data_IF_822838254529
#
_entry.id   IF_822838254529
#
_cell.length_a   1.000
_cell.length_b   1.000
_cell.length_c   1.000
_cell.angle_alpha   90.00
_cell.angle_beta   90.00
_cell.angle_gamma   90.00
#
_symmetry.space_group_name_H-M   'P 1'
#
loop_
_entity.id
_entity.type
_entity.pdbx_description
1 polymer ?
#
# COMPACT_ATOMS: atom_id res chain seq x y z
N UNK A 1 -29.99 -43.06 -10.02
CA UNK A 1 -29.42 -41.55 -8.85
C UNK A 1 -29.82 -40.90 -9.76
N UNK A 2 -31.09 -40.33 -9.66
CA UNK A 2 -31.66 -38.99 -10.73
C UNK A 2 -31.04 -37.64 -9.86
N UNK A 3 -30.49 -36.86 -10.78
CA UNK A 3 -30.24 -35.72 -9.97
C UNK A 3 -31.06 -34.54 -10.32
N UNK A 4 -32.09 -34.51 -9.15
CA UNK A 4 -33.45 -33.53 -9.30
C UNK A 4 -32.66 -31.97 -9.31
N UNK A 5 -32.45 -31.20 -10.38
CA UNK A 5 -32.32 -30.17 -10.94
C UNK A 5 -33.07 -28.98 -10.63
N UNK A 6 -32.98 -28.74 -9.10
CA UNK A 6 -34.07 -27.79 -8.69
C UNK A 6 -33.79 -26.51 -9.85
N UNK A 7 -34.81 -26.09 -10.29
CA UNK A 7 -34.61 -24.70 -11.35
C UNK A 7 -35.78 -23.87 -10.54
N UNK A 8 -35.10 -22.96 -9.83
CA UNK A 8 -35.62 -21.31 -8.75
C UNK A 8 -36.13 -20.76 -10.02
N UNK A 9 -37.55 -20.51 -9.64
CA UNK A 9 -38.53 -19.98 -10.71
C UNK A 9 -37.74 -18.75 -10.57
N UNK A 10 -37.88 -17.58 -11.99
CA UNK A 10 -37.70 -16.14 -12.27
C UNK A 10 -38.29 -15.15 -10.62
N UNK A 11 -39.83 -15.55 -10.57
CA UNK A 11 -40.36 -14.99 -9.83
C UNK A 11 -39.72 -15.51 -8.07
N UNK A 12 -38.79 -16.34 -7.78
CA UNK A 12 -38.28 -17.08 -6.67
C UNK A 12 -37.21 -15.84 -6.61
N UNK A 13 -36.45 -15.81 -7.76
CA UNK A 13 -35.16 -14.61 -8.16
C UNK A 13 -36.07 -13.30 -7.49
N UNK A 14 -36.69 -12.92 -8.39
CA UNK A 14 -37.31 -11.51 -8.11
C UNK A 14 -37.51 -11.04 -6.70
N UNK A 15 -38.60 -12.11 -6.30
CA UNK A 15 -39.20 -12.14 -4.54
C UNK A 15 -37.88 -12.10 -3.58
N UNK A 16 -36.43 -13.01 -3.95
CA UNK A 16 -35.71 -12.73 -3.08
C UNK A 16 -34.32 -11.37 -3.66
N UNK A 17 -34.60 -11.07 -4.57
CA UNK A 17 -34.07 -9.62 -4.85
C UNK A 17 -34.62 -8.29 -4.45
N UNK A 18 -36.27 -8.49 -3.86
CA UNK A 18 -36.92 -7.29 -3.78
C UNK A 18 -36.96 -7.27 -2.05
N UNK A 19 -36.52 -8.59 -1.24
CA UNK A 19 -36.18 -8.47 -0.21
C UNK A 19 -34.38 -8.17 0.49
N UNK A 20 -33.67 -8.11 -0.66
CA UNK A 20 -32.34 -7.50 -0.22
C UNK A 20 -32.38 -6.05 0.13
N UNK A 21 -32.15 -6.14 1.56
CA UNK A 21 -31.78 -4.72 1.99
C UNK A 21 -30.29 -4.38 1.81
N UNK A 22 -29.46 -3.43 1.22
CA UNK A 22 -28.11 -3.22 1.37
C UNK A 22 -27.52 -3.13 2.31
N UNK A 23 -26.43 -3.91 2.28
CA UNK A 23 -25.56 -5.00 1.52
C UNK A 23 -26.27 -6.27 1.58
N UNK A 24 -25.90 -6.64 0.25
CA UNK A 24 -26.40 -8.07 -0.09
C UNK A 24 -25.72 -8.82 0.96
N UNK A 25 -26.25 -9.70 1.35
CA UNK A 25 -25.64 -10.58 2.24
C UNK A 25 -24.58 -11.40 1.79
N UNK A 26 -24.26 -12.21 0.59
CA UNK A 26 -23.46 -12.40 -0.07
C UNK A 26 -22.09 -11.45 -0.39
N UNK A 27 -22.77 -10.16 -0.64
CA UNK A 27 -21.79 -9.30 -0.93
C UNK A 27 -21.23 -8.86 0.68
N UNK A 28 -21.69 -8.91 1.45
CA UNK A 28 -21.42 -8.28 2.99
C UNK A 28 -20.15 -9.24 3.41
N UNK A 29 -20.90 -10.59 3.37
CA UNK A 29 -20.17 -11.92 4.09
C UNK A 29 -18.94 -11.88 3.25
N UNK A 30 -18.54 -11.92 2.03
CA UNK A 30 -17.53 -12.12 0.95
C UNK A 30 -16.48 -10.88 0.36
N UNK A 31 -16.72 -9.74 0.40
CA UNK A 31 -16.08 -8.72 -0.22
C UNK A 31 -16.18 -7.87 0.73
N UNK A 32 -17.21 -7.07 1.68
CA UNK A 32 -17.01 -6.23 2.48
C UNK A 32 -16.20 -6.15 3.43
N UNK A 33 -16.89 -7.44 4.10
CA UNK A 33 -15.78 -7.66 5.43
C UNK A 33 -14.86 -7.94 5.56
N UNK A 34 -13.88 -8.09 4.41
CA UNK A 34 -12.40 -8.62 3.93
C UNK A 34 -12.01 -7.28 3.68
N UNK A 35 -12.65 -6.40 2.86
CA UNK A 35 -12.55 -4.86 2.41
C UNK A 35 -12.43 -3.95 3.72
N UNK A 36 -12.87 -4.58 4.72
CA UNK A 36 -13.26 -3.66 5.87
C UNK A 36 -11.99 -3.74 6.84
N UNK A 37 -12.10 -5.47 6.97
CA UNK A 37 -10.90 -5.84 7.95
C UNK A 37 -8.97 -5.87 7.25
N UNK A 38 -9.33 -5.47 5.70
CA UNK A 38 -8.25 -5.35 5.24
C UNK A 38 -7.62 -3.89 5.31
N UNK A 39 -8.32 -3.05 5.22
CA UNK A 39 -8.50 -1.38 5.18
C UNK A 39 -7.98 -1.05 6.79
N UNK A 40 -8.35 -1.78 7.45
CA UNK A 40 -7.84 -1.38 9.38
C UNK A 40 -6.68 -1.75 9.36
N UNK A 41 -6.21 -2.77 8.66
CA UNK A 41 -5.16 -4.01 8.98
C UNK A 41 -3.94 -2.69 8.20
N UNK A 42 -4.44 -2.31 6.75
CA UNK A 42 -3.51 -1.41 6.34
C UNK A 42 -3.70 -0.56 6.12
N UNK A 43 -4.58 0.67 6.34
CA UNK A 43 -4.70 1.79 5.96
C UNK A 43 -5.21 2.62 7.07
N UNK A 44 -5.65 1.97 7.87
CA UNK A 44 -5.93 3.17 8.83
C UNK A 44 -5.44 4.13 9.90
N UNK A 45 -4.26 4.00 9.63
CA UNK A 45 -3.24 4.97 10.31
C UNK A 45 -2.90 6.19 9.03
N UNK A 46 -2.52 5.55 7.87
CA UNK A 46 -2.51 6.87 6.76
C UNK A 46 -3.81 7.37 6.67
N UNK A 47 -5.15 6.86 6.21
CA UNK A 47 -6.77 7.55 6.23
C UNK A 47 -6.61 8.93 7.45
N UNK A 48 -5.92 8.65 8.44
CA UNK A 48 -6.17 9.77 9.51
C UNK A 48 -5.08 10.51 9.39
N UNK A 49 -3.59 10.38 9.19
CA UNK A 49 -2.78 11.12 8.80
C UNK A 49 -3.29 12.07 7.31
N UNK A 50 -4.14 11.21 6.36
CA UNK A 50 -4.62 12.30 5.18
C UNK A 50 -5.47 13.22 5.94
N UNK A 51 -6.43 12.74 6.56
CA UNK A 51 -7.05 13.66 6.88
C UNK A 51 -6.79 14.82 8.49
N UNK A 52 -5.53 14.46 9.23
CA UNK A 52 -5.11 15.47 9.67
C UNK A 52 -4.48 16.34 8.93
N UNK A 53 -3.68 16.27 7.52
CA UNK A 53 -3.00 16.64 6.59
C UNK A 53 -3.61 17.49 6.02
N UNK A 54 -4.98 16.83 5.63
CA UNK A 54 -5.74 17.65 4.75
C UNK A 54 -6.96 19.10 5.52
N UNK A 55 -7.11 18.47 6.61
CA UNK A 55 -7.56 19.70 7.68
C UNK A 55 -6.85 20.85 8.09
N UNK A 56 -5.49 20.71 8.61
CA UNK A 56 -4.36 21.65 8.35
C UNK A 56 -3.95 22.64 7.69
N UNK A 57 -4.17 21.51 6.20
CA UNK A 57 -4.27 22.63 4.86
C UNK A 57 -5.38 23.98 4.74
N UNK A 58 -6.33 23.16 4.85
CA UNK A 58 -7.74 23.80 4.71
C UNK A 58 -7.86 25.08 5.90
N UNK A 59 -7.46 24.63 7.23
CA UNK A 59 -7.25 26.13 7.74
C UNK A 59 -6.03 27.00 7.71
N UNK A 60 -5.30 26.60 7.26
CA UNK A 60 -3.68 27.42 7.13
C UNK A 60 -4.43 28.16 5.72
N UNK A 61 -4.91 27.25 5.06
CA UNK A 61 -5.80 28.66 3.88
C UNK A 61 -6.99 29.71 3.98
N UNK A 62 -7.33 29.44 5.20
CA UNK A 62 -8.63 29.90 5.63
C UNK A 62 -9.92 29.68 5.00
N UNK A 63 -9.80 28.14 4.07
CA UNK A 63 -11.05 27.72 3.56
C UNK A 63 -11.87 27.11 4.75
N UNK A 64 -11.40 26.76 6.22
CA UNK A 64 -12.30 26.37 7.50
C UNK A 64 -12.09 27.16 8.68
N UNK A 65 -12.81 27.74 9.46
CA UNK A 65 -12.37 28.84 10.67
C UNK A 65 -11.72 28.20 11.30
N UNK A 66 -10.99 29.03 12.34
CA UNK A 66 -10.31 28.56 13.42
C UNK A 66 -10.86 27.75 14.20
N UNK A 67 -12.45 27.62 14.82
CA UNK A 67 -13.26 27.18 15.26
C UNK A 67 -14.19 25.64 14.54
N UNK A 68 -14.03 26.13 13.50
CA UNK A 68 -14.34 24.51 12.65
C UNK A 68 -12.83 23.42 12.94
N UNK A 69 -11.91 24.35 12.40
CA UNK A 69 -10.63 23.08 12.50
C UNK A 69 -10.06 22.82 13.90
N UNK A 70 -10.71 23.84 15.24
CA UNK A 70 -10.39 23.01 16.03
C UNK A 70 -11.33 21.79 16.37
N UNK A 71 -12.75 21.93 16.41
CA UNK A 71 -13.72 20.77 15.78
C UNK A 71 -13.28 20.14 15.58
N UNK A 72 -12.65 19.99 14.20
CA UNK A 72 -12.28 18.59 13.47
C UNK A 72 -11.07 17.70 14.45
N UNK A 73 -10.16 18.57 14.77
CA UNK A 73 -9.02 17.78 15.41
C UNK A 73 -9.34 17.38 16.52
N UNK A 74 -10.00 18.12 17.30
CA UNK A 74 -10.66 17.14 18.60
C UNK A 74 -11.56 16.09 18.11
N UNK A 75 -12.30 15.97 17.22
CA UNK A 75 -12.89 15.07 16.87
C UNK A 75 -12.43 13.61 16.00
N UNK A 76 -11.30 14.18 15.47
CA UNK A 76 -10.04 13.05 15.22
C UNK A 76 -9.23 12.71 16.19
N UNK A 77 -8.75 13.34 17.21
CA UNK A 77 -8.27 13.06 18.73
C UNK A 77 -8.62 12.18 19.10
N UNK A 78 -10.34 12.48 19.04
CA UNK A 78 -11.16 11.50 19.84
C UNK A 78 -11.31 10.22 19.01
N UNK A 79 -10.89 10.04 17.68
CA UNK A 79 -10.79 8.75 17.20
C UNK A 79 -9.71 7.53 17.88
N UNK A 80 -10.01 6.93 19.07
CA UNK A 80 -9.30 5.52 19.20
C UNK A 80 -8.79 4.50 18.31
N UNK A 81 -7.62 4.37 18.24
CA UNK A 81 -6.96 3.95 17.15
C UNK A 81 -6.96 2.07 17.32
N UNK A 82 -6.97 1.79 18.71
CA UNK A 82 -7.25 0.40 19.04
C UNK A 82 -8.98 -0.36 18.93
N UNK A 83 -9.82 0.23 19.56
CA UNK A 83 -11.27 0.58 19.00
C UNK A 83 -11.49 0.27 17.75
N UNK A 84 -10.76 1.21 16.61
CA UNK A 84 -10.91 0.75 15.78
C UNK A 84 -10.60 -0.15 14.65
N UNK A 85 -8.91 -0.41 15.23
CA UNK A 85 -8.63 -1.75 14.79
C UNK A 85 -9.76 -3.04 15.13
N UNK A 86 -10.29 -3.41 16.34
CA UNK A 86 -10.60 -4.27 17.04
C UNK A 86 -12.58 -4.28 16.48
N UNK A 87 -12.78 -2.93 15.81
CA UNK A 87 -14.16 -2.65 15.51
C UNK A 87 -14.19 -4.22 14.04
N UNK A 88 -15.91 -4.56 13.75
CA UNK A 88 -16.22 -5.49 13.29
C UNK A 88 -17.03 -4.79 11.99
N UNK A 89 -16.87 -5.39 10.78
CA UNK A 89 -17.97 -4.73 10.20
C UNK A 89 -19.47 -5.44 9.71
N UNK A 90 -20.02 -4.08 10.39
CA UNK A 90 -21.79 -4.95 10.96
C UNK A 90 -22.75 -4.40 9.76
N UNK A 91 -22.32 -4.11 8.33
CA UNK A 91 -23.30 -4.11 7.02
C UNK A 91 -24.25 -2.57 7.54
N UNK A 92 -23.41 -1.53 8.65
CA UNK A 92 -24.15 -0.29 8.28
C UNK A 92 -23.64 0.88 7.86
N UNK A 93 -22.39 0.98 7.13
CA UNK A 93 -21.53 1.46 6.62
C UNK A 93 -20.84 0.67 4.96
N UNK A 94 -20.59 1.35 4.11
CA UNK A 94 -19.91 0.84 2.85
C UNK A 94 -18.41 0.28 3.41
N UNK A 95 -18.33 0.90 4.19
CA UNK A 95 -16.68 0.17 4.05
C UNK A 95 -15.77 1.27 5.64
N UNK A 96 -14.93 1.16 5.65
CA UNK A 96 -13.87 1.59 6.88
C UNK A 96 -14.32 3.21 6.87
N UNK A 97 -13.63 3.49 5.91
CA UNK A 97 -14.24 5.14 5.22
C UNK A 97 -15.01 5.89 5.89
N UNK A 98 -16.36 5.33 5.61
CA UNK A 98 -17.65 5.13 5.70
C UNK A 98 -17.91 5.68 7.29
N UNK A 99 -17.22 4.36 8.01
CA UNK A 99 -17.56 4.24 9.31
C UNK A 99 -16.74 5.17 10.30
N UNK A 100 -15.54 5.74 9.75
CA UNK A 100 -14.72 7.03 10.18
C UNK A 100 -15.41 8.39 10.15
N UNK A 101 -15.83 8.49 9.14
CA UNK A 101 -17.00 9.98 8.54
C UNK A 101 -17.73 9.87 9.58
N UNK A 102 -18.17 8.66 9.76
CA UNK A 102 -19.85 8.69 10.68
C UNK A 102 -19.42 8.88 12.07
N UNK A 103 -17.95 8.42 12.76
CA UNK A 103 -17.92 9.01 14.07
C UNK A 103 -16.99 10.59 14.17
N UNK A 104 -16.41 10.80 12.89
CA UNK A 104 -16.25 12.30 13.20
C UNK A 104 -17.31 13.19 12.86
N UNK A 105 -18.11 12.62 12.50
CA UNK A 105 -19.36 13.33 12.50
C UNK A 105 -20.43 13.08 13.29
N UNK A 106 -20.33 12.45 14.64
CA UNK A 106 -20.87 12.17 15.49
C UNK A 106 -20.23 13.16 16.59
N UNK A 107 -18.88 13.39 16.15
CA UNK A 107 -18.09 14.08 17.45
C UNK A 107 -18.26 15.40 17.59
N UNK A 108 -18.36 15.99 15.75
CA UNK A 108 -18.61 17.56 15.53
C UNK A 108 -19.39 17.96 15.08
N UNK A 109 -20.48 17.30 14.07
CA UNK A 109 -21.67 17.91 13.45
C UNK A 109 -21.28 17.89 12.13
N UNK A 110 -22.43 17.76 11.40
CA UNK A 110 -22.44 17.26 9.65
C UNK A 110 -21.77 18.42 9.09
N UNK A 111 -22.47 19.61 9.66
CA UNK A 111 -21.42 21.05 8.82
C UNK A 111 -20.08 21.06 8.77
N UNK A 112 -19.50 20.89 10.24
CA UNK A 112 -17.99 20.79 10.42
C UNK A 112 -17.97 19.60 9.41
N UNK A 113 -18.29 18.53 10.25
CA UNK A 113 -17.55 16.98 9.29
C UNK A 113 -17.31 17.27 7.66
N UNK A 114 -18.58 17.75 7.30
CA UNK A 114 -18.55 18.19 6.05
C UNK A 114 -17.57 19.03 5.24
N UNK A 115 -16.75 19.94 5.92
CA UNK A 115 -15.78 20.61 5.61
C UNK A 115 -14.84 20.18 5.02
N UNK A 116 -14.02 18.87 6.13
CA UNK A 116 -13.36 17.80 5.97
C UNK A 116 -13.69 17.40 4.18
N UNK A 117 -14.55 17.42 3.95
CA UNK A 117 -14.58 16.91 2.07
C UNK A 117 -14.29 17.83 1.44
N UNK A 118 -13.72 19.53 1.90
CA UNK A 118 -14.08 20.23 0.80
C UNK A 118 -12.48 20.34 0.09
N UNK A 119 -12.62 20.29 -1.15
CA UNK A 119 -10.98 19.96 -2.39
C UNK A 119 -10.96 18.80 -1.82
N UNK A 120 -11.26 17.58 -1.81
CA UNK A 120 -10.71 16.56 -2.28
C UNK A 120 -12.26 15.30 -2.42
N UNK A 121 -11.51 13.80 -2.96
CA UNK A 121 -12.21 12.86 -3.05
C UNK A 121 -11.79 11.43 -2.69
N UNK A 122 -12.66 10.58 -2.64
CA UNK A 122 -12.58 8.99 -2.63
C UNK A 122 -11.31 8.76 -3.46
N UNK A 123 -11.23 9.09 -4.65
CA UNK A 123 -10.14 8.93 -5.97
C UNK A 123 -9.04 9.45 -5.45
N UNK A 124 -8.91 10.57 -4.79
CA UNK A 124 -7.06 11.21 -4.56
C UNK A 124 -6.94 10.89 -3.22
N UNK A 125 -8.05 10.48 -2.29
CA UNK A 125 -7.47 10.16 -0.92
C UNK A 125 -6.82 8.40 -1.10
N UNK A 126 -7.50 7.75 -1.84
CA UNK A 126 -7.09 6.13 -1.66
C UNK A 126 -5.87 5.84 -2.43
N UNK A 127 -5.45 6.97 -3.23
CA UNK A 127 -4.29 6.62 -4.55
C UNK A 127 -3.21 7.10 -3.55
N UNK A 128 -3.79 8.22 -2.50
CA UNK A 128 -2.43 8.59 -1.75
C UNK A 128 -3.02 7.74 -0.77
N UNK A 129 -3.39 7.39 -0.14
CA UNK A 129 -2.99 6.23 1.02
C UNK A 129 -2.42 4.73 0.18
N UNK A 130 -2.66 4.57 -0.63
CA UNK A 130 -1.72 3.49 -1.39
C UNK A 130 -0.59 3.64 -1.26
N UNK A 131 0.02 5.04 -1.79
CA UNK A 131 1.13 5.74 -2.17
C UNK A 131 2.37 5.37 -0.81
N UNK A 132 1.48 5.69 0.44
CA UNK A 132 1.37 5.95 1.27
C UNK A 132 2.32 4.74 2.02
N UNK A 133 1.38 3.40 1.81
CA UNK A 133 1.37 2.03 2.45
C UNK A 133 2.49 1.45 1.50
N UNK A 134 2.64 1.48 0.01
CA UNK A 134 3.65 0.76 -1.05
C UNK A 134 5.04 1.63 -0.49
N UNK A 135 5.03 2.84 -0.15
CA UNK A 135 6.31 3.36 0.21
C UNK A 135 7.11 2.98 1.32
N UNK A 136 6.06 2.75 2.31
CA UNK A 136 6.69 1.99 3.99
C UNK A 136 6.97 0.51 3.32
N UNK A 137 6.67 -0.37 2.20
CA UNK A 137 7.07 -1.32 2.28
C UNK A 137 7.97 -1.77 1.24
N UNK A 138 8.17 -0.45 0.77
CA UNK A 138 9.25 -0.38 -0.31
C UNK A 138 10.58 -0.13 0.14
N UNK A 139 10.38 0.83 1.32
CA UNK A 139 11.41 1.38 2.62
C UNK A 139 12.01 -0.12 2.97
N UNK A 140 11.08 -0.90 3.71
CA UNK A 140 11.66 -2.33 3.96
C UNK A 140 12.25 -3.53 3.76
N UNK A 141 11.66 -3.31 2.10
CA UNK A 141 12.52 -3.91 1.22
C UNK A 141 13.60 -3.84 0.67
N UNK A 142 13.65 -2.39 0.41
CA UNK A 142 15.25 -1.68 0.13
C UNK A 142 16.24 -2.50 1.59
N UNK A 143 15.72 -2.00 2.61
CA UNK A 143 16.41 -2.23 3.56
C UNK A 143 16.58 -3.73 4.21
N UNK A 144 15.52 -4.42 3.60
CA UNK A 144 16.49 -5.87 4.00
C UNK A 144 17.44 -6.71 2.96
N UNK A 145 17.12 -5.79 1.25
CA UNK A 145 18.00 -6.21 0.19
C UNK A 145 19.40 -5.90 0.61
N UNK A 146 19.07 -4.28 1.12
CA UNK A 146 20.80 -3.66 1.55
C UNK A 146 21.68 -4.20 2.78
N UNK A 147 20.75 -5.14 3.71
CA UNK A 147 20.90 -5.68 4.66
C UNK A 147 21.72 -6.81 4.24
N UNK A 148 21.05 -7.95 3.17
CA UNK A 148 21.89 -9.17 2.84
C UNK A 148 22.74 -8.86 1.98
N UNK A 149 22.82 -8.04 1.12
CA UNK A 149 24.08 -7.74 0.37
C UNK A 149 25.32 -7.37 1.28
N UNK A 150 25.15 -7.00 2.33
CA UNK A 150 25.94 -6.04 3.60
C UNK A 150 26.55 -7.93 4.02
N UNK A 151 25.96 -8.62 4.48
CA UNK A 151 26.30 -9.47 4.99
C UNK A 151 26.95 -10.76 3.84
N UNK A 152 26.10 -10.83 2.84
CA UNK A 152 26.99 -11.40 1.84
C UNK A 152 28.43 -10.76 1.61
N UNK A 153 28.95 -9.76 1.59
CA UNK A 153 29.77 -9.01 1.54
C UNK A 153 30.92 -8.90 2.56
N UNK A 154 30.25 -9.31 3.88
CA UNK A 154 31.19 -9.95 5.37
C UNK A 154 31.39 -11.46 4.92
N UNK A 155 30.81 -12.05 4.23
CA UNK A 155 31.26 -13.54 4.27
C UNK A 155 32.53 -13.68 3.08
N UNK A 156 32.47 -12.56 2.38
CA UNK A 156 33.31 -12.98 0.67
C UNK A 156 34.76 -12.61 1.55
N UNK A 157 34.74 -11.43 3.13
CA UNK A 157 36.15 -10.79 3.37
C UNK A 157 36.49 -11.83 4.02
N UNK A 158 36.00 -12.96 4.37
CA UNK A 158 36.32 -14.50 5.23
C UNK A 158 36.66 -15.12 4.55
N UNK A 159 36.43 -15.36 3.35
CA UNK A 159 36.41 -16.34 2.52
C UNK A 159 37.36 -16.23 1.06
N UNK A 160 37.93 -15.06 1.03
CA UNK A 160 38.63 -14.36 -0.24
C UNK A 160 39.48 -15.66 -0.88
N UNK A 161 39.98 -16.60 -0.48
CA UNK A 161 40.83 -17.87 -0.33
C UNK A 161 40.65 -19.27 -0.41
N UNK A 162 39.05 -18.96 -0.10
CA UNK A 162 38.60 -20.24 -0.05
C UNK A 162 38.09 -20.83 -1.33
N UNK A 163 38.68 -21.68 -1.79
CA UNK A 163 38.68 -22.49 -3.40
C UNK A 163 37.53 -23.43 -3.26
N UNK A 164 36.55 -23.34 -4.16
CA UNK A 164 35.50 -24.38 -5.00
C UNK A 164 35.63 -24.53 -6.14
N UNK A 165 34.88 -25.30 -6.39
CA UNK A 165 34.52 -26.16 -8.16
C UNK A 165 33.88 -24.82 -8.46
N UNK A 166 33.39 -24.23 -9.41
CA UNK A 166 32.71 -23.25 -10.27
C UNK A 166 31.95 -24.20 -11.14
N UNK A 167 30.60 -24.43 -11.08
CA UNK A 167 29.76 -25.19 -12.12
C UNK A 167 29.28 -24.62 -13.74
N UNK A 168 29.52 -25.18 -14.58
CA UNK A 168 28.58 -25.18 -16.04
C UNK A 168 28.18 -26.50 -16.15
N UNK A 169 26.54 -26.18 -16.70
CA UNK A 169 25.90 -27.16 -16.49
C UNK A 169 25.31 -28.76 -15.71
N UNK A 170 25.82 -28.01 -14.52
CA UNK A 170 25.97 -28.53 -13.15
C UNK A 170 27.51 -29.71 -13.38
N UNK A 171 28.34 -29.27 -14.16
CA UNK A 171 29.36 -30.23 -13.59
C UNK A 171 30.28 -29.24 -13.34
N UNK A 172 31.53 -30.08 -12.69
CA UNK A 172 32.42 -28.79 -12.39
C UNK A 172 33.49 -28.59 -14.01
N UNK A 173 33.54 -27.24 -13.94
CA UNK A 173 34.37 -26.43 -14.83
C UNK A 173 35.71 -25.81 -14.52
N UNK A 174 35.75 -25.29 -13.74
CA UNK A 174 37.20 -24.18 -13.13
C UNK A 174 37.50 -24.37 -11.35
N UNK A 175 38.15 -24.10 -11.19
CA UNK A 175 38.21 -23.70 -9.81
C UNK A 175 38.53 -22.43 -9.75
N UNK A 176 37.46 -21.70 -9.16
CA UNK A 176 37.26 -20.31 -8.12
C UNK A 176 37.27 -19.96 -6.67
N UNK A 177 37.66 -18.93 -6.03
CA UNK A 177 36.93 -18.79 -4.92
C UNK A 177 35.77 -18.44 -4.46
N UNK A 178 35.21 -18.85 -3.23
CA UNK A 178 33.97 -18.65 -2.76
C UNK A 178 33.43 -17.33 -2.53
N UNK A 179 34.66 -16.39 -2.12
CA UNK A 179 34.26 -15.00 -2.25
C UNK A 179 33.96 -14.22 -4.22
N UNK A 180 35.08 -14.95 -5.02
CA UNK A 180 34.23 -14.98 -6.19
C UNK A 180 32.74 -14.61 -6.53
N UNK A 181 32.81 -16.44 -6.46
CA UNK A 181 30.86 -16.64 -6.31
C UNK A 181 29.67 -15.79 -5.87
N UNK A 182 29.83 -15.23 -4.38
CA UNK A 182 29.32 -14.99 -3.41
C UNK A 182 29.04 -13.19 -4.25
N UNK A 183 30.53 -12.77 -4.53
CA UNK A 183 30.89 -11.34 -4.95
C UNK A 183 29.19 -11.15 -6.47
N UNK A 184 29.37 -12.36 -7.20
CA UNK A 184 28.49 -12.56 -8.03
C UNK A 184 26.41 -12.31 -7.30
N UNK A 185 27.04 -12.52 -6.74
CA UNK A 185 25.21 -12.25 -6.12
C UNK A 185 25.02 -10.99 -5.04
N UNK A 186 26.09 -10.14 -4.43
CA UNK A 186 26.40 -9.02 -4.31
C UNK A 186 26.11 -8.20 -5.09
N UNK A 187 26.90 -8.86 -6.57
CA UNK A 187 26.44 -7.43 -7.66
C UNK A 187 25.11 -7.35 -8.34
N UNK A 188 24.19 -8.81 -8.22
CA UNK A 188 23.26 -9.13 -8.91
C UNK A 188 22.15 -8.23 -7.43
N UNK A 189 22.08 -8.50 -6.62
CA UNK A 189 21.95 -7.88 -5.43
C UNK A 189 21.78 -6.07 -5.76
N UNK A 190 22.64 -5.35 -5.71
CA UNK A 190 23.52 -3.97 -5.99
C UNK A 190 22.35 -3.88 -6.74
N UNK A 191 22.10 -4.13 -7.93
CA UNK A 191 21.27 -3.79 -9.28
C UNK A 191 19.83 -4.05 -8.92
N UNK A 192 19.45 -4.61 -7.78
CA UNK A 192 17.92 -4.89 -7.44
C UNK A 192 17.45 -3.76 -6.53
N UNK A 193 18.60 -3.27 -5.60
CA UNK A 193 18.52 -2.51 -5.05
C UNK A 193 18.00 -1.15 -5.54
N UNK A 194 18.90 -0.81 -7.11
CA UNK A 194 18.79 0.26 -7.64
C UNK A 194 17.62 0.12 -8.45
N UNK A 195 17.04 -0.70 -8.92
CA UNK A 195 15.63 -0.83 -9.19
C UNK A 195 14.65 -0.44 -8.62
N UNK A 196 14.71 -1.50 -7.36
CA UNK A 196 13.50 -0.81 -5.89
C UNK A 196 13.42 0.68 -5.51
N UNK A 197 15.16 1.72 -5.55
CA UNK A 197 14.89 2.62 -5.38
C UNK A 197 13.95 3.44 -6.56
N UNK A 198 14.46 3.31 -7.69
CA UNK A 198 13.67 4.04 -8.68
C UNK A 198 12.68 3.58 -9.00
N UNK A 199 11.76 2.97 -8.60
CA UNK A 199 10.28 2.38 -7.69
C UNK A 199 10.00 3.06 -6.77
N UNK A 200 10.16 3.47 -5.70
CA UNK A 200 9.94 4.22 -4.45
C UNK A 200 10.03 5.39 -5.14
N UNK A 201 11.24 6.29 -6.03
CA UNK A 201 10.82 7.82 -6.83
C UNK A 201 9.40 7.75 -7.48
N UNK A 202 9.09 6.88 -8.12
CA UNK A 202 7.48 7.31 -8.48
C UNK A 202 6.75 6.88 -7.77
N UNK A 203 6.66 6.27 -6.78
CA UNK A 203 5.72 6.38 -5.16
C UNK A 203 5.38 7.39 -4.75
N UNK A 204 6.82 8.10 -4.61
CA UNK A 204 6.73 8.62 -3.15
C UNK A 204 6.30 10.60 -3.66
N UNK A 205 5.53 10.54 -4.89
CA UNK A 205 4.50 11.88 -5.17
C UNK A 205 3.27 12.20 -4.69
N UNK A 206 2.51 13.20 -4.22
CA UNK A 206 1.19 12.92 -3.74
C UNK A 206 0.17 13.73 -4.71
N UNK A 207 -0.82 12.63 -4.52
CA UNK A 207 -1.89 12.67 -5.36
C UNK A 207 -2.94 13.80 -5.33
N UNK A 208 -2.76 13.53 -3.89
CA UNK A 208 -4.16 14.69 -3.00
C UNK A 208 -3.75 16.08 -3.52
N UNK A 209 -5.28 16.44 -3.92
CA UNK A 209 -5.67 17.85 -4.71
C UNK A 209 -6.30 17.65 -6.09
N UNK A 210 -6.40 16.16 -6.38
CA UNK A 210 -6.45 15.92 -7.48
C UNK A 210 -8.31 16.14 -8.10
N UNK A 211 -8.75 15.74 -6.29
CA UNK A 211 -10.21 15.65 -6.21
C UNK A 211 -10.34 14.70 -7.16
N UNK A 212 -12.06 14.41 -7.77
CA UNK A 212 -12.63 13.11 -8.32
C UNK A 212 -11.91 13.22 -9.42
N UNK A 213 -11.65 14.40 -10.42
CA UNK A 213 -10.28 13.77 -11.81
C UNK A 213 -9.56 15.24 -12.05
N UNK A 214 -10.57 16.03 -11.85
CA UNK A 214 -10.35 17.76 -12.67
C UNK A 214 -10.26 18.78 -11.59
N UNK A 215 -9.00 18.13 -10.32
CA UNK A 215 -8.68 19.41 -9.34
C UNK A 215 -10.07 19.90 -8.73
N UNK A 216 -9.85 21.00 -7.97
CA UNK A 216 -10.70 21.91 -7.37
C UNK A 216 -10.77 23.80 -7.71
N UNK A 217 -11.79 24.33 -7.35
CA UNK A 217 -11.99 25.86 -7.29
C UNK A 217 -11.38 26.22 -6.07
N UNK A 218 -11.18 25.77 -5.01
CA UNK A 218 -10.88 26.16 -3.57
C UNK A 218 -9.08 26.47 -3.40
N UNK A 219 -8.27 27.28 -2.96
CA UNK A 219 -6.87 27.79 -3.13
C UNK A 219 -6.42 26.92 -1.92
N UNK A 220 -6.47 25.63 -2.60
CA UNK A 220 -5.77 24.13 -1.79
C UNK A 220 -4.03 24.53 -1.82
N UNK A 221 -3.59 24.06 -0.79
CA UNK A 221 -1.88 24.16 -0.91
C UNK A 221 -1.35 22.63 -1.06
N UNK A 222 -1.57 22.21 -2.21
CA UNK A 222 -0.90 20.83 -2.37
C UNK A 222 0.24 20.43 -2.11
N UNK A 223 1.01 21.77 -2.22
CA UNK A 223 2.61 21.45 -1.72
C UNK A 223 2.96 20.84 0.17
N UNK A 224 1.83 21.88 0.51
CA UNK A 224 1.78 21.19 2.41
C UNK A 224 1.56 20.43 2.88
N UNK A 225 0.38 19.90 1.83
CA UNK A 225 0.03 18.27 1.85
C UNK A 225 0.81 17.28 1.58
N UNK A 226 1.60 17.61 0.65
CA UNK A 226 3.14 16.38 0.44
C UNK A 226 3.85 16.39 1.42
N UNK A 227 4.25 17.60 1.81
CA UNK A 227 5.05 17.84 2.78
C UNK A 227 4.97 17.04 3.99
N UNK A 228 3.47 17.39 4.40
CA UNK A 228 2.96 16.71 5.99
C UNK A 228 2.51 15.16 6.03
N UNK A 229 2.46 14.54 4.61
CA UNK A 229 2.35 13.30 4.15
C UNK A 229 3.84 12.79 3.99
N UNK A 230 5.08 13.57 4.01
CA UNK A 230 6.55 13.02 3.61
C UNK A 230 6.62 12.81 2.08
N UNK A 231 5.35 13.28 1.46
CA UNK A 231 6.15 13.29 -0.04
C UNK A 231 6.77 14.23 -0.32
N UNK A 232 7.79 13.79 -1.41
CA UNK A 232 8.54 14.63 -2.40
C UNK A 232 8.00 15.94 -3.03
N UNK A 233 6.56 15.87 -3.55
CA UNK A 233 6.36 16.67 -3.95
C UNK A 233 4.74 16.14 -4.84
N UNK A 234 4.20 17.03 -4.70
CA UNK A 234 2.58 16.43 -5.69
C UNK A 234 2.95 16.04 -6.99
N UNK A 235 2.03 15.35 -7.37
CA UNK A 235 1.77 15.34 -8.91
C UNK A 235 1.64 16.07 -9.81
N UNK A 236 1.45 16.21 -11.45
CA UNK A 236 1.57 17.03 -11.96
C UNK A 236 -0.07 17.10 -12.40
N UNK A 237 -0.62 16.02 -12.97
CA UNK A 237 -1.83 15.85 -14.10
C UNK A 237 -2.97 14.99 -12.73
N UNK A 238 -4.22 15.62 -13.00
CA UNK A 238 -4.85 15.19 -11.73
C UNK A 238 -5.39 13.66 -12.38
N UNK A 239 -5.71 14.00 -13.67
CA UNK A 239 -6.08 12.48 -14.09
C UNK A 239 -5.59 11.66 -14.20
N UNK A 240 -3.86 11.53 -14.29
CA UNK A 240 -2.87 10.94 -13.99
C UNK A 240 -2.47 10.17 -12.43
N UNK A 241 -2.66 11.54 -11.87
CA UNK A 241 -3.05 11.58 -10.25
C UNK A 241 -3.52 9.68 -9.84
N UNK A 242 -4.83 9.62 -10.48
CA UNK A 242 -5.55 8.69 -10.29
C UNK A 242 -6.24 7.71 -10.89
N UNK A 243 -5.81 8.05 -12.63
CA UNK A 243 -6.03 6.72 -13.30
C UNK A 243 -4.74 6.16 -13.72
N UNK A 244 -3.84 6.42 -13.11
CA UNK A 244 -2.34 5.75 -13.50
C UNK A 244 -2.25 4.74 -12.46
N UNK A 245 -0.87 3.35 -12.93
CA UNK A 245 -0.73 2.46 -12.25
C UNK A 245 0.51 2.19 -12.01
N UNK A 246 1.48 3.22 -12.53
CA UNK A 246 3.04 2.95 -12.79
C UNK A 246 3.37 2.54 -10.88
N UNK A 247 3.01 3.68 -10.11
CA UNK A 247 3.49 3.54 -8.90
C UNK A 247 3.33 1.96 -8.36
N UNK A 248 2.47 0.95 -8.25
CA UNK A 248 2.29 -0.14 -8.43
C UNK A 248 3.09 -1.14 -8.71
N UNK A 249 2.90 -0.85 -10.47
CA UNK A 249 3.72 -1.85 -10.98
C UNK A 249 4.81 -2.18 -11.18
N UNK A 250 5.57 -0.79 -11.29
CA UNK A 250 7.02 -0.48 -11.05
C UNK A 250 7.75 -1.05 -10.19
N UNK A 251 7.41 -1.01 -8.76
CA UNK A 251 7.84 -1.90 -7.66
C UNK A 251 7.22 -3.46 -7.35
N UNK A 252 6.13 -3.68 -7.83
CA UNK A 252 5.75 -5.47 -8.56
C UNK A 252 6.81 -6.09 -9.42
N UNK A 253 7.25 -5.25 -10.87
CA UNK A 253 8.37 -5.62 -11.57
C UNK A 253 9.35 -5.51 -11.16
N UNK A 254 10.17 -4.36 -10.06
CA UNK A 254 11.33 -4.56 -9.29
C UNK A 254 11.17 -6.11 -8.79
N UNK A 255 10.47 -5.60 -7.41
CA UNK A 255 10.27 -7.28 -6.74
C UNK A 255 10.77 -8.91 -7.59
N UNK A 256 9.66 -8.85 -8.23
CA UNK A 256 9.60 -10.09 -9.24
C UNK A 256 11.15 -10.55 -9.99
N UNK A 257 11.63 -9.28 -10.27
CA UNK A 257 12.97 -9.89 -10.61
C UNK A 257 14.21 -9.92 -9.56
N UNK A 258 13.72 -9.31 -8.69
CA UNK A 258 14.87 -9.40 -7.92
C UNK A 258 14.38 -10.71 -6.95
N UNK A 259 12.71 -11.31 -6.81
CA UNK A 259 12.79 -12.95 -6.33
C UNK A 259 13.53 -13.59 -7.38
N UNK A 260 13.75 -13.86 -8.42
CA UNK A 260 14.12 -14.24 -9.22
C UNK A 260 15.85 -14.62 -9.80
N UNK A 261 16.21 -13.31 -9.55
CA UNK A 261 17.81 -13.02 -9.19
C UNK A 261 17.89 -13.87 -7.74
N UNK A 262 17.49 -13.84 -6.48
CA UNK A 262 17.52 -14.65 -5.18
C UNK A 262 17.54 -15.79 -5.90
N UNK A 263 16.57 -16.28 -5.78
CA UNK A 263 15.83 -17.64 -6.21
C UNK A 263 16.91 -18.14 -7.17
N UNK A 264 17.64 -17.98 -7.88
CA UNK A 264 19.00 -18.77 -7.84
C UNK A 264 20.05 -18.81 -7.37
N UNK A 265 20.64 -18.18 -6.42
CA UNK A 265 21.68 -18.45 -5.49
C UNK A 265 20.48 -19.18 -4.14
N UNK A 266 19.39 -18.98 -3.86
CA UNK A 266 19.02 -20.25 -3.37
C UNK A 266 19.00 -21.39 -3.78
N UNK A 267 19.27 -21.81 -5.26
CA UNK A 267 19.07 -22.99 -5.72
C UNK A 267 20.02 -23.76 -5.51
N UNK A 268 21.16 -22.61 -5.94
CA UNK A 268 22.25 -23.35 -5.74
C UNK A 268 22.76 -23.51 -3.87
N UNK A 269 22.47 -22.87 -3.50
CA UNK A 269 22.50 -23.05 -1.88
C UNK A 269 21.85 -24.54 -1.33
N UNK A 270 20.72 -24.90 -1.57
CA UNK A 270 19.88 -25.90 -1.37
C UNK A 270 20.88 -27.07 -1.89
N UNK A 271 21.46 -26.95 -3.30
CA UNK A 271 22.59 -27.92 -4.27
C UNK A 271 23.51 -28.19 -3.31
N UNK A 272 24.10 -27.05 -2.71
CA UNK A 272 25.45 -27.14 -1.91
C UNK A 272 25.64 -27.94 -0.75
N UNK A 273 24.35 -27.75 0.20
CA UNK A 273 23.62 -28.34 1.16
C UNK A 273 23.75 -29.91 1.00
N UNK A 274 23.36 -30.54 0.06
CA UNK A 274 22.94 -32.06 -0.08
C UNK A 274 24.48 -32.58 -0.03
N UNK A 275 24.28 -33.74 0.82
CA UNK A 275 25.36 -34.73 1.46
C UNK A 275 25.87 -34.92 0.03
N UNK A 276 25.90 -35.03 -1.17
CA UNK A 276 26.68 -35.52 -2.59
C UNK A 276 27.69 -34.66 -2.78
N UNK A 277 27.39 -32.70 -2.28
CA UNK A 277 28.55 -31.93 -2.65
C UNK A 277 29.11 -31.04 -0.97
#
# INVERSE_FOLDING_TARGET
MSKTTVQVSEDEIKTRAAQESFPARTYSANVLTDVFEDAKRLFLDYMLEVDYAHALMLAEQGIITPDEAHSLFNALDGLDRDSLRASRYDGTCEDLFSYIERLITAACGDDVAGRLHTARSRNDIDVTIYRMRLRQDALVLIGAAMNLRREVLNIVERHHETVIPAYTHTQPAQPTTLAHYLLAMAEVLGRDIVRLRRAFEGINHSPLGACAITTTGFPINRARTAELLGFDAPTTNSYASIGAIDYFTELLASTSVMLINVGRFVQDFLLLAMQEF
#
